data_IF_944203540206
#
_entry.id   IF_944203540206
#
_cell.length_a   1.000
_cell.length_b   1.000
_cell.length_c   1.000
_cell.angle_alpha   90.00
_cell.angle_beta   90.00
_cell.angle_gamma   90.00
#
_symmetry.space_group_name_H-M   'P 1'
#
loop_
_entity.id
_entity.type
_entity.pdbx_description
1 polymer ?
#
# COMPACT_ATOMS: atom_id res chain seq x y z
N UNK A 1 -13.91 -40.87 -9.42
CA UNK A 1 -12.29 -40.93 -9.57
C UNK A 1 -12.46 -40.28 -11.01
N UNK A 2 -12.42 -38.55 -11.26
CA UNK A 2 -12.19 -38.41 -12.50
C UNK A 2 -10.99 -37.81 -12.82
N UNK A 3 -10.23 -39.19 -13.59
CA UNK A 3 -9.32 -38.82 -14.31
C UNK A 3 -9.32 -38.46 -15.90
N UNK A 4 -9.28 -37.55 -15.94
CA UNK A 4 -9.57 -36.66 -17.62
C UNK A 4 -8.80 -35.60 -17.69
N UNK A 5 -8.14 -35.67 -18.84
CA UNK A 5 -7.17 -34.12 -19.70
C UNK A 5 -7.70 -33.31 -20.31
N UNK A 6 -9.60 -33.01 -20.43
CA UNK A 6 -10.37 -32.47 -20.67
C UNK A 6 -10.09 -31.04 -19.98
N UNK A 7 -10.10 -30.01 -20.49
CA UNK A 7 -9.92 -28.62 -19.80
C UNK A 7 -8.38 -28.18 -18.41
N UNK A 8 -7.97 -29.20 -19.14
CA UNK A 8 -6.25 -29.10 -18.18
C UNK A 8 -5.15 -28.83 -18.63
N UNK A 9 -4.70 -27.39 -18.20
CA UNK A 9 -3.73 -27.09 -19.29
C UNK A 9 -2.30 -26.61 -18.34
N UNK A 10 -0.90 -27.11 -19.52
CA UNK A 10 0.37 -26.29 -18.82
C UNK A 10 -0.02 -25.05 -18.55
N UNK A 11 0.52 -24.51 -17.76
CA UNK A 11 0.63 -22.87 -17.47
C UNK A 11 1.69 -22.32 -18.61
N UNK A 12 2.77 -23.01 -18.68
CA UNK A 12 3.61 -22.46 -20.17
C UNK A 12 3.29 -22.26 -21.20
N UNK A 13 3.52 -21.30 -21.84
CA UNK A 13 2.85 -20.73 -22.93
C UNK A 13 1.71 -19.80 -23.02
N UNK A 14 1.18 -19.84 -21.37
CA UNK A 14 -0.02 -19.11 -21.20
C UNK A 14 0.48 -17.67 -20.81
N UNK A 15 -0.90 -17.04 -21.13
CA UNK A 15 -0.85 -15.25 -20.94
C UNK A 15 -1.21 -15.51 -19.42
N UNK A 16 -0.32 -14.48 -18.86
CA UNK A 16 -0.97 -13.73 -17.41
C UNK A 16 -0.90 -12.39 -17.60
N UNK A 17 -2.18 -11.96 -17.35
CA UNK A 17 -2.56 -10.73 -17.51
C UNK A 17 -2.30 -9.82 -15.75
N UNK A 18 -1.66 -9.08 -15.45
CA UNK A 18 -1.20 -8.60 -14.08
C UNK A 18 -2.31 -7.28 -14.39
N UNK A 19 -3.20 -6.73 -13.78
CA UNK A 19 -4.06 -5.68 -13.30
C UNK A 19 -3.17 -4.88 -12.28
N UNK A 20 -2.34 -3.83 -12.13
CA UNK A 20 -1.36 -3.03 -11.49
C UNK A 20 -0.56 -3.61 -11.11
N UNK A 21 0.36 -2.57 -11.58
CA UNK A 21 2.13 -3.12 -11.90
C UNK A 21 3.27 -2.31 -11.02
N UNK A 22 2.57 -2.77 -9.57
CA UNK A 22 3.38 -2.06 -8.53
C UNK A 22 4.53 -3.22 -7.53
N UNK A 23 4.65 -3.07 -6.32
CA UNK A 23 5.51 -4.45 -6.20
C UNK A 23 4.85 -5.66 -5.87
N UNK A 24 4.06 -5.94 -5.62
CA UNK A 24 3.68 -7.54 -5.88
C UNK A 24 3.25 -8.24 -7.33
N UNK A 25 3.02 -7.61 -8.28
CA UNK A 25 2.88 -7.86 -9.69
C UNK A 25 3.86 -7.86 -10.63
N UNK A 26 4.95 -6.87 -10.25
CA UNK A 26 6.37 -7.29 -10.76
C UNK A 26 7.33 -8.06 -10.39
N UNK A 27 7.20 -8.85 -9.16
CA UNK A 27 7.18 -9.76 -8.84
C UNK A 27 6.66 -11.20 -9.35
N UNK A 28 5.34 -10.61 -9.21
CA UNK A 28 4.84 -12.26 -9.75
C UNK A 28 4.91 -12.42 -10.94
N UNK A 29 5.41 -11.00 -11.85
CA UNK A 29 5.50 -11.46 -13.32
C UNK A 29 7.37 -11.68 -13.73
N UNK A 30 8.06 -11.88 -12.60
CA UNK A 30 9.36 -12.49 -12.64
C UNK A 30 9.22 -14.33 -12.09
N UNK A 31 7.90 -14.27 -11.33
CA UNK A 31 8.12 -15.58 -11.06
C UNK A 31 7.24 -16.49 -12.56
N UNK A 32 6.08 -15.68 -12.78
CA UNK A 32 5.05 -16.16 -13.67
C UNK A 32 6.60 -16.11 -15.49
N UNK A 33 7.46 -15.48 -15.92
CA UNK A 33 8.31 -15.40 -16.91
C UNK A 33 9.31 -17.04 -16.22
N UNK A 34 9.51 -17.33 -15.23
CA UNK A 34 10.34 -18.36 -14.85
C UNK A 34 9.70 -19.79 -14.93
N UNK A 35 8.52 -19.80 -14.85
CA UNK A 35 7.94 -20.74 -15.75
C UNK A 35 7.45 -20.85 -17.14
N UNK A 36 7.82 -19.88 -17.45
CA UNK A 36 7.50 -20.43 -18.94
C UNK A 36 6.22 -19.55 -19.60
N UNK A 37 5.38 -18.76 -18.37
CA UNK A 37 4.32 -18.01 -18.90
C UNK A 37 4.84 -16.81 -19.90
N UNK A 38 3.63 -15.87 -20.91
CA UNK A 38 3.80 -14.87 -21.55
C UNK A 38 2.75 -13.86 -20.45
N UNK A 39 4.09 -12.75 -20.20
CA UNK A 39 3.33 -11.45 -19.23
C UNK A 39 3.30 -10.61 -19.96
N UNK A 40 1.32 -9.85 -19.61
CA UNK A 40 0.99 -8.90 -19.87
C UNK A 40 0.93 -7.80 -18.75
N UNK A 41 0.75 -6.77 -18.99
CA UNK A 41 0.04 -5.68 -17.46
C UNK A 41 -0.75 -4.28 -18.23
N UNK A 42 -1.54 -4.14 -17.13
CA UNK A 42 -2.11 -2.77 -17.20
C UNK A 42 -1.98 -2.07 -15.76
N UNK A 43 -1.71 -0.58 -15.70
CA UNK A 43 -1.44 0.05 -14.53
C UNK A 43 -1.66 1.48 -15.51
N UNK A 44 -2.73 2.21 -14.40
CA UNK A 44 -2.62 3.20 -14.70
C UNK A 44 -1.72 4.54 -15.26
N UNK A 45 -0.66 4.49 -14.42
CA UNK A 45 0.76 4.90 -14.20
C UNK A 45 1.80 4.22 -14.97
N UNK A 46 2.52 4.96 -15.52
CA UNK A 46 3.78 4.42 -16.30
C UNK A 46 4.43 3.80 -15.79
N UNK A 47 4.67 2.46 -16.05
CA UNK A 47 6.02 1.77 -15.09
C UNK A 47 6.84 1.25 -16.28
N UNK A 48 8.10 0.92 -15.44
CA UNK A 48 8.80 0.33 -16.24
C UNK A 48 8.82 -1.36 -16.39
N UNK A 49 9.27 -1.41 -17.56
CA UNK A 49 8.89 -3.00 -17.51
C UNK A 49 10.35 -3.70 -17.21
N UNK A 50 10.15 -5.21 -16.30
CA UNK A 50 10.94 -6.18 -16.10
C UNK A 50 11.13 -7.06 -17.15
N UNK A 51 12.30 -7.82 -17.30
CA UNK A 51 12.07 -8.81 -17.85
C UNK A 51 11.24 -8.74 -19.40
N UNK A 52 10.62 -9.60 -19.64
CA UNK A 52 10.03 -9.80 -21.43
C UNK A 52 8.34 -9.19 -21.13
N UNK A 53 8.19 -8.83 -19.92
CA UNK A 53 7.05 -8.24 -19.63
C UNK A 53 6.27 -7.20 -20.65
N UNK A 54 4.84 -7.06 -21.31
CA UNK A 54 4.54 -6.14 -22.26
C UNK A 54 3.57 -5.18 -21.29
N UNK A 55 3.64 -3.98 -21.57
CA UNK A 55 2.83 -2.83 -21.25
C UNK A 55 1.40 -3.47 -22.08
N UNK A 56 -0.11 -3.30 -21.43
CA UNK A 56 -0.98 -3.27 -22.94
C UNK A 56 -1.96 -1.34 -22.71
N UNK A 57 -2.33 -1.36 -23.26
CA UNK A 57 -2.47 0.26 -23.67
C UNK A 57 -3.88 0.50 -22.45
N UNK A 58 -4.99 -0.39 -22.60
CA UNK A 58 -6.26 -0.68 -21.64
C UNK A 58 -6.56 -1.81 -21.09
N UNK A 59 -7.26 -1.81 -20.06
CA UNK A 59 -7.76 -3.14 -19.50
C UNK A 59 -8.59 -3.97 -20.26
N UNK A 60 -8.97 -3.84 -21.14
CA UNK A 60 -9.75 -4.71 -21.73
C UNK A 60 -9.22 -5.01 -22.70
N UNK A 61 -7.88 -4.48 -23.65
CA UNK A 61 -6.68 -5.55 -24.22
C UNK A 61 -6.37 -6.52 -23.44
N UNK A 62 -6.08 -6.16 -22.07
CA UNK A 62 -5.05 -7.17 -21.04
C UNK A 62 -6.29 -8.49 -20.95
N UNK A 63 -7.96 -7.98 -20.71
CA UNK A 63 -8.99 -9.38 -20.38
C UNK A 63 -8.99 -10.00 -21.73
N UNK A 64 -8.88 -9.37 -22.97
CA UNK A 64 -8.88 -10.10 -24.04
C UNK A 64 -8.03 -11.19 -24.35
N UNK A 65 -6.94 -10.75 -23.99
CA UNK A 65 -5.86 -12.04 -24.44
C UNK A 65 -4.91 -12.79 -23.14
N UNK A 66 -5.29 -12.52 -22.10
CA UNK A 66 -4.95 -13.53 -20.87
C UNK A 66 -5.99 -14.64 -20.53
N UNK A 67 -5.66 -15.44 -20.78
CA UNK A 67 -5.51 -16.54 -19.73
C UNK A 67 -5.84 -16.57 -18.46
N UNK A 68 -4.80 -15.94 -17.80
CA UNK A 68 -5.05 -15.61 -16.41
C UNK A 68 -5.37 -14.51 -15.92
N UNK A 69 -5.71 -13.59 -15.66
CA UNK A 69 -5.96 -12.30 -14.72
C UNK A 69 -5.76 -12.80 -13.13
N UNK A 70 -4.87 -11.75 -12.77
CA UNK A 70 -4.29 -11.51 -11.19
C UNK A 70 -4.51 -10.11 -11.09
N UNK A 71 -5.14 -10.11 -10.23
CA UNK A 71 -5.14 -8.45 -9.82
C UNK A 71 -4.06 -7.88 -8.59
N UNK A 72 -3.59 -6.76 -8.30
CA UNK A 72 -3.14 -6.06 -7.39
C UNK A 72 -2.78 -4.34 -7.33
N UNK A 73 -4.12 -4.10 -7.38
CA UNK A 73 -4.47 -2.91 -6.97
C UNK A 73 -5.10 -2.02 -5.99
N UNK A 74 -4.34 -1.14 -5.84
CA UNK A 74 -5.23 -0.33 -4.23
C UNK A 74 -6.43 -0.58 -3.84
N UNK A 75 -7.23 -0.13 -2.44
CA UNK A 75 -8.86 0.27 -2.37
C UNK A 75 -8.68 1.36 -2.82
N UNK A 76 -9.26 1.85 -3.46
CA UNK A 76 -9.41 3.36 -4.01
C UNK A 76 -10.82 3.49 -4.18
N UNK A 77 -11.75 4.79 -4.53
CA UNK A 77 -13.12 4.67 -5.55
C UNK A 77 -13.13 4.32 -6.78
N UNK A 78 -11.67 4.46 -7.86
CA UNK A 78 -11.69 4.06 -9.03
C UNK A 78 -10.99 2.56 -9.14
N UNK A 79 -10.96 2.10 -8.13
CA UNK A 79 -11.16 0.30 -8.27
C UNK A 79 -11.99 -0.12 -7.81
N UNK A 80 -13.03 0.55 -7.12
CA UNK A 80 -14.08 -0.61 -6.45
C UNK A 80 -14.85 -1.18 -7.47
N UNK A 81 -15.24 -2.67 -7.57
CA UNK A 81 -15.85 -3.16 -8.71
C UNK A 81 -15.70 -2.96 -10.14
N UNK A 82 -13.89 -2.60 -10.00
CA UNK A 82 -13.92 -2.83 -11.70
C UNK A 82 -13.35 -3.84 -12.37
N UNK A 83 -13.76 -4.72 -11.58
CA UNK A 83 -13.92 -5.98 -12.10
C UNK A 83 -15.57 -6.57 -12.19
N UNK A 84 -16.43 -5.99 -12.89
CA UNK A 84 -17.86 -6.33 -12.73
C UNK A 84 -17.98 -7.27 -14.08
N UNK A 85 -19.26 -7.43 -14.24
CA UNK A 85 -20.17 -7.78 -15.72
C UNK A 85 -19.28 -7.67 -16.96
N UNK A 86 -19.59 -6.75 -17.48
CA UNK A 86 -18.76 -6.34 -18.73
C UNK A 86 -17.16 -6.85 -18.73
N UNK A 87 -16.29 -6.18 -17.55
CA UNK A 87 -14.86 -7.35 -17.34
C UNK A 87 -14.62 -8.61 -17.38
N UNK A 88 -15.60 -9.23 -16.89
CA UNK A 88 -15.76 -11.17 -16.85
C UNK A 88 -16.14 -10.99 -18.34
N UNK A 89 -17.03 -11.01 -18.97
CA UNK A 89 -17.68 -10.82 -20.48
C UNK A 89 -16.72 -10.89 -21.18
N UNK A 90 -15.35 -9.79 -20.68
CA UNK A 90 -14.59 -9.55 -22.38
C UNK A 90 -13.37 -10.50 -21.80
N UNK A 91 -13.24 -11.25 -20.60
CA UNK A 91 -12.16 -12.06 -20.49
C UNK A 91 -12.32 -13.43 -21.62
N UNK A 92 -10.99 -13.95 -22.14
CA UNK A 92 -11.43 -14.75 -22.62
C UNK A 92 -12.33 -15.93 -21.87
N UNK A 93 -12.91 -16.89 -22.91
CA UNK A 93 -13.88 -18.19 -22.46
C UNK A 93 -12.99 -18.95 -21.74
N UNK A 94 -12.68 -19.83 -20.55
CA UNK A 94 -11.98 -20.62 -19.84
C UNK A 94 -11.23 -19.85 -19.66
N UNK A 95 -10.96 -18.19 -18.89
CA UNK A 95 -10.18 -17.82 -18.51
C UNK A 95 -9.90 -17.62 -16.65
N UNK A 96 -8.90 -17.58 -16.14
CA UNK A 96 -9.03 -17.81 -14.71
C UNK A 96 -8.87 -16.27 -14.18
N UNK A 97 -9.37 -16.12 -13.12
CA UNK A 97 -9.39 -15.25 -12.52
C UNK A 97 -8.93 -15.15 -10.97
N UNK A 98 -8.23 -14.27 -10.48
CA UNK A 98 -7.14 -14.11 -9.12
C UNK A 98 -7.34 -12.75 -8.52
N UNK A 99 -8.04 -12.97 -7.37
CA UNK A 99 -7.95 -11.77 -6.65
C UNK A 99 -7.30 -12.03 -5.10
N UNK A 100 -6.53 -11.34 -4.48
CA UNK A 100 -5.21 -11.11 -4.09
C UNK A 100 -4.86 -10.10 -3.10
N UNK A 101 -5.89 -8.93 -3.84
CA UNK A 101 -5.38 -7.61 -3.68
C UNK A 101 -6.17 -7.07 -2.63
N UNK A 102 -7.77 -6.45 -3.05
CA UNK A 102 -8.61 -5.96 -1.96
C UNK A 102 -10.11 -6.38 -2.43
N UNK A 103 -10.86 -6.83 -1.50
CA UNK A 103 -12.16 -7.28 -1.58
C UNK A 103 -13.13 -6.75 -1.98
N UNK A 104 -12.95 -5.19 -2.49
CA UNK A 104 -14.54 -4.37 -3.03
C UNK A 104 -13.67 -4.10 -4.78
N UNK A 105 -12.68 -4.73 -5.41
CA UNK A 105 -12.08 -4.53 -6.35
C UNK A 105 -12.98 -5.69 -7.85
N UNK A 106 -13.69 -6.59 -7.37
CA UNK A 106 -14.37 -7.66 -8.17
C UNK A 106 -16.09 -7.78 -7.31
N UNK A 107 -16.91 -7.33 -8.18
CA UNK A 107 -18.17 -7.72 -8.18
C UNK A 107 -18.59 -9.56 -8.23
N UNK A 108 -18.52 -9.94 -6.82
CA UNK A 108 -18.43 -11.03 -6.70
C UNK A 108 -19.72 -12.04 -6.93
N UNK A 109 -20.97 -11.22 -6.98
CA UNK A 109 -22.55 -11.68 -7.38
C UNK A 109 -21.71 -12.15 -9.18
N UNK A 110 -21.52 -10.81 -9.86
CA UNK A 110 -20.83 -11.36 -11.57
C UNK A 110 -20.23 -12.24 -11.39
N UNK A 111 -18.87 -12.54 -10.75
CA UNK A 111 -17.86 -13.77 -10.77
C UNK A 111 -18.50 -14.87 -10.47
N UNK A 112 -19.89 -14.90 -9.25
CA UNK A 112 -20.29 -16.42 -9.29
C UNK A 112 -21.48 -16.48 -10.48
N UNK A 113 -21.96 -15.85 -11.01
CA UNK A 113 -22.63 -16.16 -12.00
C UNK A 113 -21.74 -16.78 -13.30
N UNK A 114 -20.67 -15.94 -13.92
CA UNK A 114 -20.20 -16.59 -14.66
C UNK A 114 -19.41 -17.27 -14.69
N UNK A 115 -19.05 -18.14 -12.93
CA UNK A 115 -18.46 -19.50 -13.08
C UNK A 115 -19.36 -20.76 -13.00
N UNK A 116 -20.61 -20.16 -12.94
CA UNK A 116 -21.44 -21.15 -12.59
C UNK A 116 -22.26 -21.50 -14.35
N UNK A 117 -22.33 -19.93 -14.73
CA UNK A 117 -22.18 -20.14 -16.58
C UNK A 117 -20.78 -20.93 -17.28
N UNK A 118 -20.02 -21.26 -16.53
CA UNK A 118 -18.77 -21.66 -17.14
C UNK A 118 -17.84 -20.99 -18.15
N UNK A 119 -18.26 -20.05 -17.75
CA UNK A 119 -17.84 -18.40 -18.74
C UNK A 119 -16.06 -18.46 -18.34
N UNK A 120 -15.74 -18.34 -16.78
CA UNK A 120 -14.66 -18.92 -16.88
C UNK A 120 -14.14 -20.22 -16.20
N UNK A 121 -12.91 -20.55 -16.43
CA UNK A 121 -12.73 -22.06 -16.10
C UNK A 121 -12.26 -22.15 -14.72
N UNK A 122 -12.22 -21.09 -13.40
CA UNK A 122 -12.24 -21.13 -12.38
C UNK A 122 -11.57 -19.81 -11.36
N UNK A 123 -11.71 -19.87 -10.24
CA UNK A 123 -10.93 -18.34 -9.52
C UNK A 123 -10.47 -18.53 -8.31
N UNK A 124 -9.22 -17.71 -8.17
CA UNK A 124 -8.75 -17.82 -6.61
C UNK A 124 -9.12 -16.11 -5.79
N UNK A 125 -9.91 -16.35 -4.88
CA UNK A 125 -9.92 -14.95 -4.44
C UNK A 125 -9.88 -15.40 -2.85
N UNK A 126 -8.80 -14.59 -2.14
CA UNK A 126 -8.47 -14.36 -0.79
C UNK A 126 -8.74 -13.10 0.09
N UNK A 127 -9.80 -12.08 -0.17
CA UNK A 127 -10.26 -11.02 0.17
C UNK A 127 -11.69 -10.82 -0.49
N UNK A 128 -12.23 -10.49 0.72
CA UNK A 128 -13.66 -10.03 0.36
C UNK A 128 -14.48 -8.80 1.62
N UNK A 129 -15.34 -8.18 0.35
CA UNK A 129 -16.12 -7.23 0.87
C UNK A 129 -16.48 -7.01 2.69
N UNK A 130 -16.68 -8.61 2.93
CA UNK A 130 -17.13 -8.63 4.73
C UNK A 130 -16.52 -9.64 4.84
N UNK A 131 -15.52 -9.75 5.75
CA UNK A 131 -14.36 -10.46 6.12
C UNK A 131 -14.86 -10.75 7.74
N UNK A 132 -14.95 -12.42 8.06
CA UNK A 132 -15.25 -12.72 9.57
C UNK A 132 -13.86 -12.08 10.23
N UNK A 133 -14.44 -10.83 11.49
CA UNK A 133 -13.60 -10.14 12.52
C UNK A 133 -12.71 -11.33 13.07
N UNK A 134 -13.20 -12.43 14.01
CA UNK A 134 -12.54 -13.31 14.61
C UNK A 134 -12.27 -14.77 14.11
N UNK A 135 -11.43 -15.36 14.58
CA UNK A 135 -11.57 -16.66 14.51
C UNK A 135 -12.40 -17.56 14.50
N UNK A 136 -13.23 -18.33 14.02
CA UNK A 136 -14.23 -19.26 14.59
C UNK A 136 -15.86 -18.50 13.83
N UNK A 137 -15.67 -17.53 12.78
CA UNK A 137 -17.07 -16.88 12.74
C UNK A 137 -16.51 -17.46 10.96
N UNK A 138 -17.96 -17.56 10.65
CA UNK A 138 -18.38 -17.86 9.21
C UNK A 138 -18.26 -17.23 7.86
N UNK A 139 -17.35 -17.22 7.31
CA UNK A 139 -17.15 -16.43 5.81
C UNK A 139 -18.89 -17.01 5.22
N UNK A 140 -19.47 -15.47 4.58
CA UNK A 140 -20.34 -15.78 3.95
C UNK A 140 -20.05 -15.14 2.43
N UNK A 141 -20.29 -16.02 1.59
CA UNK A 141 -19.81 -15.03 0.13
C UNK A 141 -20.73 -16.20 -1.54
N UNK A 142 -21.38 -15.16 -2.17
CA UNK A 142 -21.69 -15.98 -3.04
C UNK A 142 -20.78 -17.13 -4.22
N UNK A 143 -19.39 -16.96 -3.69
CA UNK A 143 -18.56 -17.81 -4.22
C UNK A 143 -18.98 -19.49 -3.78
N UNK A 144 -18.94 -19.37 -2.64
CA UNK A 144 -19.31 -20.90 -1.59
C UNK A 144 -20.16 -22.12 -2.65
N UNK A 145 -19.44 -23.14 -2.02
CA UNK A 145 -19.88 -24.33 -3.28
C UNK A 145 -19.73 -24.75 -4.63
N UNK A 146 -18.96 -23.30 -4.71
CA UNK A 146 -18.60 -23.40 -6.18
C UNK A 146 -17.20 -24.06 -6.80
N UNK A 147 -17.50 -25.56 -6.84
CA UNK A 147 -16.15 -26.04 -6.95
C UNK A 147 -14.81 -26.10 -7.56
N UNK A 148 -14.66 -25.14 -8.47
CA UNK A 148 -13.79 -24.56 -9.40
C UNK A 148 -12.95 -23.60 -9.10
N UNK A 149 -13.64 -22.72 -7.75
CA UNK A 149 -13.13 -21.94 -6.76
C UNK A 149 -12.27 -22.11 -5.58
N UNK A 150 -11.34 -21.25 -5.49
CA UNK A 150 -10.12 -21.62 -4.50
C UNK A 150 -10.75 -20.27 -3.46
N UNK A 151 -11.01 -20.66 -1.94
CA UNK A 151 -10.93 -19.45 -1.13
C UNK A 151 -10.50 -19.61 -0.15
N UNK A 152 -9.43 -18.27 0.59
CA UNK A 152 -8.37 -18.30 1.71
C UNK A 152 -8.66 -17.19 2.22
N UNK A 153 -8.11 -17.31 3.39
CA UNK A 153 -9.26 -16.35 4.52
C UNK A 153 -8.01 -15.23 5.11
N UNK A 154 -7.73 -14.81 3.64
CA UNK A 154 -7.17 -13.22 3.57
C UNK A 154 -5.64 -13.89 4.41
N UNK A 155 -4.83 -14.42 3.41
CA UNK A 155 -3.38 -15.09 4.03
C UNK A 155 -2.60 -15.35 3.18
N UNK A 156 -2.78 -13.86 1.84
CA UNK A 156 -2.03 -14.00 0.75
C UNK A 156 -0.20 -13.33 1.52
N UNK A 157 -0.58 -12.61 2.50
CA UNK A 157 0.53 -11.86 3.32
C UNK A 157 0.91 -12.91 4.47
N UNK A 158 -0.22 -13.88 5.04
CA UNK A 158 0.27 -13.81 6.45
C UNK A 158 1.63 -15.27 6.32
N UNK A 159 3.03 -15.05 6.69
CA UNK A 159 4.01 -16.02 5.98
C UNK A 159 4.88 -15.47 7.19
N UNK A 160 5.75 -17.04 7.81
CA UNK A 160 6.21 -16.34 8.63
C UNK A 160 7.88 -15.41 8.59
N UNK A 161 7.84 -15.48 7.11
CA UNK A 161 9.19 -14.50 6.64
C UNK A 161 8.47 -13.16 6.70
N UNK A 162 7.32 -13.44 6.15
CA UNK A 162 6.59 -11.97 5.98
C UNK A 162 6.56 -11.15 7.16
N UNK A 163 6.37 -12.04 8.57
CA UNK A 163 6.35 -11.55 10.02
C UNK A 163 7.28 -10.92 10.35
N UNK A 164 8.56 -11.78 10.09
CA UNK A 164 10.06 -10.82 10.44
C UNK A 164 10.10 -9.73 9.62
N UNK A 165 9.94 -9.66 8.43
CA UNK A 165 10.09 -8.14 7.70
C UNK A 165 9.41 -7.30 8.44
N UNK A 166 7.83 -7.46 8.82
CA UNK A 166 6.79 -6.51 9.10
C UNK A 166 7.48 -5.79 10.66
N UNK A 167 8.02 -7.24 11.45
CA UNK A 167 8.94 -6.70 12.67
C UNK A 167 9.89 -5.77 12.60
N UNK A 168 10.68 -5.81 11.47
CA UNK A 168 11.69 -5.21 11.33
C UNK A 168 11.42 -3.60 10.44
N UNK A 169 10.74 -3.76 9.57
CA UNK A 169 10.21 -2.07 9.19
C UNK A 169 9.46 -1.05 10.51
N UNK A 170 8.78 -2.24 10.90
CA UNK A 170 8.04 -1.05 11.65
C UNK A 170 8.97 -0.74 13.13
N UNK A 171 9.93 -1.43 13.44
CA UNK A 171 11.02 -1.34 14.44
C UNK A 171 11.85 0.03 14.09
N UNK A 172 12.19 -0.22 12.74
CA UNK A 172 13.01 0.61 12.03
C UNK A 172 12.14 2.10 11.54
N UNK A 173 11.13 2.13 11.30
CA UNK A 173 10.14 3.46 11.35
C UNK A 173 10.30 4.26 12.60
N UNK A 174 9.97 2.86 14.11
CA UNK A 174 10.11 3.35 15.29
C UNK A 174 11.26 4.12 15.79
N UNK A 175 12.26 3.06 15.54
CA UNK A 175 13.99 4.12 15.48
C UNK A 175 13.89 5.17 14.83
N UNK A 176 13.75 5.49 13.41
CA UNK A 176 13.66 6.82 12.94
C UNK A 176 13.09 7.85 13.24
N UNK A 177 11.62 7.33 13.46
CA UNK A 177 11.64 8.76 14.58
C UNK A 177 11.24 9.02 15.74
N UNK A 178 12.73 7.93 16.35
CA UNK A 178 12.93 8.52 17.82
C UNK A 178 14.25 8.99 17.44
N UNK A 179 15.15 8.79 16.75
CA UNK A 179 16.38 9.22 16.51
C UNK A 179 16.48 10.74 15.70
N UNK A 180 15.43 10.87 14.99
CA UNK A 180 15.45 11.47 14.09
C UNK A 180 14.21 12.36 13.95
N UNK A 181 13.41 11.73 14.26
CA UNK A 181 12.08 12.86 14.18
C UNK A 181 11.48 12.56 12.55
N UNK A 182 11.86 11.83 11.82
CA UNK A 182 11.06 11.71 10.84
C UNK A 182 10.00 11.27 10.87
N UNK A 183 9.21 11.39 9.77
CA UNK A 183 7.67 10.73 9.67
C UNK A 183 7.23 9.69 8.41
N UNK A 184 7.86 10.21 7.65
CA UNK A 184 8.12 8.88 6.83
C UNK A 184 7.47 7.58 6.37
N UNK A 185 6.00 7.36 6.19
CA UNK A 185 5.40 6.13 5.91
C UNK A 185 4.41 6.19 7.29
N UNK A 186 4.14 7.38 8.22
CA UNK A 186 2.97 7.76 9.18
C UNK A 186 1.76 7.39 8.48
N UNK A 187 0.63 6.81 8.85
CA UNK A 187 -0.62 6.81 8.05
C UNK A 187 -1.64 7.65 9.15
N UNK A 188 -1.37 8.57 9.44
CA UNK A 188 -2.59 9.23 10.40
C UNK A 188 -1.38 10.40 10.85
N UNK A 189 -0.34 11.04 10.23
CA UNK A 189 0.38 12.35 10.83
C UNK A 189 1.33 12.81 9.66
N UNK A 190 1.65 14.09 9.77
CA UNK A 190 2.51 14.85 8.65
C UNK A 190 3.74 13.76 8.08
N UNK A 191 3.70 13.81 6.86
CA UNK A 191 4.84 13.10 6.57
C UNK A 191 5.85 13.92 6.43
N UNK A 192 6.86 13.99 7.05
CA UNK A 192 8.41 14.73 6.94
C UNK A 192 9.61 14.09 7.23
N UNK A 193 10.59 14.24 6.39
CA UNK A 193 11.59 14.05 5.83
C UNK A 193 12.73 14.83 5.83
N UNK A 194 13.41 14.77 6.90
CA UNK A 194 14.64 15.78 6.78
C UNK A 194 16.17 15.26 7.38
N UNK A 195 17.02 15.63 6.63
CA UNK A 195 18.25 14.75 6.62
C UNK A 195 18.58 15.05 8.44
N UNK A 196 19.19 13.99 8.54
CA UNK A 196 19.96 13.98 10.14
C UNK A 196 21.00 14.61 10.06
N UNK A 197 21.08 15.66 11.23
CA UNK A 197 22.80 16.03 11.40
C UNK A 197 22.88 16.05 12.53
N UNK A 198 23.83 15.59 12.95
CA UNK A 198 24.06 15.48 14.80
C UNK A 198 25.25 16.65 14.85
N UNK A 199 25.64 17.56 14.34
CA UNK A 199 26.36 18.54 14.54
C UNK A 199 25.35 19.47 15.06
N UNK A 200 24.14 19.61 14.38
CA UNK A 200 22.88 20.42 15.12
C UNK A 200 22.20 19.96 16.03
N UNK A 201 21.19 20.88 16.84
CA UNK A 201 20.39 20.60 17.86
C UNK A 201 19.00 20.13 17.36
N UNK A 202 18.33 19.21 16.95
CA UNK A 202 17.03 18.71 16.92
C UNK A 202 15.72 19.26 17.53
N UNK A 203 14.81 19.83 17.02
CA UNK A 203 13.65 20.42 17.75
C UNK A 203 12.05 19.78 17.12
N UNK A 204 11.71 19.14 17.37
CA UNK A 204 10.61 18.52 16.73
C UNK A 204 8.97 19.05 17.28
N UNK A 205 8.28 19.92 16.93
CA UNK A 205 6.88 20.63 17.40
C UNK A 205 6.15 20.21 16.19
N UNK A 206 5.04 19.47 16.94
CA UNK A 206 3.60 18.95 16.92
C UNK A 206 2.36 20.13 17.46
N UNK A 207 1.65 21.09 16.73
CA UNK A 207 1.05 22.03 16.77
C UNK A 207 -0.24 22.03 16.00
N UNK A 208 -1.26 22.50 16.81
CA UNK A 208 -2.69 23.18 15.47
C UNK A 208 -2.59 23.54 14.51
N UNK A 209 -3.01 22.84 13.41
CA UNK A 209 -2.57 23.96 12.14
C UNK A 209 -3.42 25.34 11.82
N UNK A 210 -2.71 26.21 12.86
CA UNK A 210 -3.83 27.38 13.14
C UNK A 210 -2.27 28.42 12.57
N UNK A 211 -2.85 29.71 12.18
CA UNK A 211 -1.82 31.04 11.25
C UNK A 211 -0.73 31.41 12.40
N UNK A 212 0.34 31.88 12.30
CA UNK A 212 1.53 32.24 13.29
C UNK A 212 1.93 31.57 14.27
N UNK A 213 1.67 30.04 14.12
CA UNK A 213 2.52 29.55 14.78
C UNK A 213 3.98 29.05 14.39
N UNK A 214 4.16 29.11 13.00
CA UNK A 214 5.64 28.87 12.69
C UNK A 214 6.39 30.47 12.59
N UNK A 215 5.78 31.52 12.55
CA UNK A 215 6.48 32.68 13.45
C UNK A 215 6.93 32.63 14.65
N UNK A 216 5.76 32.12 15.62
CA UNK A 216 5.97 31.77 17.22
C UNK A 216 7.32 31.39 17.53
N UNK A 217 7.22 30.10 16.38
CA UNK A 217 8.14 29.19 16.50
C UNK A 217 9.70 29.71 16.43
N UNK A 218 9.83 30.50 15.21
CA UNK A 218 10.99 31.26 14.44
C UNK A 218 11.33 32.12 15.63
N UNK A 219 10.49 32.88 16.05
CA UNK A 219 10.65 33.47 17.34
C UNK A 219 11.38 33.29 18.56
N UNK A 220 11.31 32.02 18.78
CA UNK A 220 11.68 31.54 20.29
C UNK A 220 13.41 31.43 19.86
N UNK A 221 13.81 31.22 18.29
CA UNK A 221 15.52 30.75 18.06
C UNK A 221 15.51 32.58 18.04
N UNK A 222 15.37 33.52 17.30
CA UNK A 222 15.93 34.76 16.86
C UNK A 222 15.87 35.42 17.60
N UNK A 223 15.12 35.39 18.77
CA UNK A 223 15.27 36.08 19.93
C UNK A 223 16.57 35.97 20.72
N UNK A 224 16.84 34.95 21.10
CA UNK A 224 18.06 34.30 21.97
C UNK A 224 19.71 34.12 20.41
N UNK A 225 19.12 34.79 19.55
CA UNK A 225 20.08 34.99 18.37
C UNK A 225 20.96 33.72 18.09
N UNK A 226 19.96 32.73 17.92
CA UNK A 226 20.09 31.42 17.59
C UNK A 226 20.12 30.89 16.06
N UNK A 227 20.82 30.56 15.26
CA UNK A 227 20.50 30.57 13.75
C UNK A 227 19.53 28.86 13.63
N UNK A 228 18.82 28.97 12.74
CA UNK A 228 18.06 27.92 11.95
C UNK A 228 18.60 27.24 10.79
N UNK A 229 19.53 25.74 10.96
CA UNK A 229 20.34 25.42 9.76
C UNK A 229 19.29 25.09 8.91
N UNK A 230 18.40 24.15 8.92
CA UNK A 230 17.26 23.33 8.41
C UNK A 230 15.46 23.31 8.64
N UNK A 231 14.80 23.86 8.11
CA UNK A 231 13.63 23.34 8.87
C UNK A 231 12.25 22.54 7.92
N UNK A 232 11.63 21.55 8.40
CA UNK A 232 10.84 21.30 7.29
C UNK A 232 9.43 21.03 7.79
N UNK A 233 8.45 21.67 7.41
CA UNK A 233 7.23 21.61 8.03
C UNK A 233 6.30 20.88 6.75
N UNK A 234 5.37 20.20 7.58
CA UNK A 234 4.32 19.10 6.79
C UNK A 234 2.98 19.90 7.47
N UNK A 235 1.67 19.77 6.70
CA UNK A 235 0.55 19.83 7.95
C UNK A 235 -0.38 18.95 7.02
N UNK A 236 -0.97 18.05 7.70
CA UNK A 236 -2.09 17.02 7.40
C UNK A 236 -3.28 17.48 8.32
N UNK A 237 -4.63 18.03 7.51
CA UNK A 237 -5.99 18.25 8.46
C UNK A 237 -6.26 19.50 9.34
N UNK A 238 -5.88 19.25 10.70
CA UNK A 238 -5.82 20.20 11.98
C UNK A 238 -4.49 20.43 12.60
N UNK A 239 -3.63 19.65 12.45
CA UNK A 239 -2.38 19.58 12.41
C UNK A 239 -1.21 19.67 11.79
N UNK A 240 -0.59 20.09 12.55
CA UNK A 240 0.98 20.46 11.81
C UNK A 240 2.30 20.24 12.17
N UNK A 241 3.04 19.36 11.83
CA UNK A 241 4.40 18.83 12.49
C UNK A 241 5.52 19.30 11.68
N UNK A 242 6.64 20.08 12.68
CA UNK A 242 7.93 20.63 12.10
C UNK A 242 9.23 20.28 12.92
N UNK A 243 9.91 20.34 11.86
CA UNK A 243 11.22 19.27 12.51
C UNK A 243 11.97 20.55 12.23
N UNK A 244 12.97 20.92 13.06
CA UNK A 244 13.95 22.56 13.11
C UNK A 244 15.21 21.91 13.61
N UNK A 245 16.35 22.06 12.72
CA UNK A 245 17.63 21.93 13.26
C UNK A 245 18.18 23.39 13.75
N UNK A 246 18.32 24.00 14.65
CA UNK A 246 19.20 25.05 15.07
C UNK A 246 20.66 25.06 16.12
N UNK A 247 20.92 26.01 15.90
CA UNK A 247 22.18 26.39 17.42
C UNK A 247 21.20 26.18 18.75
N UNK A 248 22.19 25.49 19.54
CA UNK A 248 21.67 25.24 20.94
C UNK A 248 22.60 24.92 21.38
N UNK A 249 23.56 26.05 22.43
CA UNK A 249 24.31 25.79 23.01
C UNK A 249 23.93 25.07 24.27
N UNK A 250 24.91 24.43 24.65
CA UNK A 250 24.98 23.60 25.65
C UNK A 250 24.35 24.53 27.20
N UNK A 251 23.02 23.35 27.85
CA UNK A 251 22.28 23.95 28.83
C UNK A 251 21.48 24.71 28.59
N UNK A 252 21.09 24.88 27.55
CA UNK A 252 19.75 26.03 26.78
C UNK A 252 18.69 24.96 26.08
N UNK A 253 18.87 23.68 25.90
CA UNK A 253 17.50 22.34 25.55
C UNK A 253 16.47 22.53 26.17
N UNK A 254 16.59 22.78 27.65
CA UNK A 254 14.96 22.45 28.29
C UNK A 254 14.50 24.04 28.26
N UNK A 255 15.36 25.50 28.02
CA UNK A 255 14.70 26.61 28.12
C UNK A 255 13.85 26.96 26.80
N UNK A 256 14.59 26.40 25.47
CA UNK A 256 14.13 26.85 24.01
C UNK A 256 12.65 25.27 24.09
N UNK A 257 13.09 24.34 24.51
CA UNK A 257 11.72 23.33 24.71
C UNK A 257 10.77 23.54 25.08
N UNK A 258 10.48 24.56 26.58
CA UNK A 258 9.66 24.96 27.47
C UNK A 258 8.94 25.98 26.80
N UNK A 259 9.61 27.06 26.51
CA UNK A 259 9.27 28.07 25.34
C UNK A 259 8.31 27.67 24.06
N UNK A 260 8.89 26.33 23.13
CA UNK A 260 8.25 25.86 22.58
C UNK A 260 7.27 25.44 22.51
N UNK A 261 6.77 24.63 23.93
CA UNK A 261 5.56 24.17 24.42
C UNK A 261 4.34 25.28 25.00
N UNK A 262 5.18 26.46 25.16
CA UNK A 262 4.31 27.58 25.60
C UNK A 262 3.62 28.42 25.14
N UNK A 263 4.01 27.83 23.09
CA UNK A 263 3.06 28.62 21.78
C UNK A 263 2.02 27.85 21.81
N UNK A 264 0.79 28.97 21.88
CA UNK A 264 -0.26 28.60 21.96
C UNK A 264 -0.63 27.62 20.66
N UNK A 265 -1.38 26.48 21.32
CA UNK A 265 -1.90 25.82 19.87
C UNK A 265 -0.43 24.48 19.79
N UNK A 266 0.58 24.53 20.65
CA UNK A 266 1.29 23.43 20.70
C UNK A 266 0.46 22.59 21.32
N UNK A 267 0.62 21.42 20.44
CA UNK A 267 0.41 19.59 21.49
C UNK A 267 1.43 19.05 21.83
N UNK A 268 2.71 19.16 21.39
CA UNK A 268 3.80 18.27 21.95
C UNK A 268 5.00 19.11 21.09
N UNK A 269 6.22 18.93 21.92
CA UNK A 269 7.52 19.70 21.22
C UNK A 269 8.26 18.33 21.96
N UNK A 270 9.76 18.05 21.49
CA UNK A 270 10.55 17.15 21.80
C UNK A 270 11.72 17.42 21.20
N UNK A 271 13.19 17.42 22.37
CA UNK A 271 14.29 17.86 21.76
C UNK A 271 14.98 16.13 21.22
N UNK A 272 15.79 16.18 20.51
CA UNK A 272 16.09 15.04 19.16
C UNK A 272 17.88 15.19 20.43
N UNK A 273 18.79 14.88 20.72
CA UNK A 273 19.92 14.70 21.43
C UNK A 273 20.62 13.13 21.02
#
# INVERSE_FOLDING_TARGET
WDKSAEGSFEVRGKTLGIVGYGNIGSQLSTLAEAMGMRVVYYDRLTKLRHGNTRPVATLGELLAIADVVSLHVPDLPSTLNMIGEAEIAAMKPGAILINNSRGRVVDLEALAAALTAKKLAGAAVDVFPIEPKAAGEKLVTPLQDITNVILTPHIGGSTEEAQERIGEEVAEKLLEFLDTGNTTGAVNFPNVDQPYDSSHARYLHVHKNVPGVLGKLNAVFSSRGLNVHAQSLQTDGQLGYVVVDADSPPGQQTEILDALCAIEGTVRARFVG
#
